data_IF_295158803769
#
_entry.id   IF_295158803769
#
_cell.length_a   1.000
_cell.length_b   1.000
_cell.length_c   1.000
_cell.angle_alpha   90.00
_cell.angle_beta   90.00
_cell.angle_gamma   90.00
#
_symmetry.space_group_name_H-M   'P 1'
#
loop_
_entity.id
_entity.type
_entity.pdbx_description
1 polymer ?
#
# COMPACT_ATOMS: atom_id res chain seq x y z
N UNK A 1 0.19 -19.84 2.75
CA UNK A 1 0.97 -19.18 1.47
C UNK A 1 -0.22 -18.90 0.58
N UNK A 2 -0.29 -17.86 0.45
CA UNK A 2 -1.75 -17.35 0.15
C UNK A 2 -1.10 -16.35 -1.86
N UNK A 3 -1.96 -16.76 -3.14
CA UNK A 3 -1.39 -16.74 -3.78
C UNK A 3 -1.42 -15.06 -4.07
N UNK A 4 -0.14 -14.29 -3.98
CA UNK A 4 -0.48 -12.98 -4.67
C UNK A 4 -0.93 -13.01 -6.17
N UNK A 5 -1.84 -12.47 -6.11
CA UNK A 5 -2.47 -12.28 -7.47
C UNK A 5 -2.55 -11.24 -7.88
N UNK A 6 -1.99 -9.87 -8.50
CA UNK A 6 -1.68 -8.87 -9.56
C UNK A 6 -3.06 -9.20 -10.51
N UNK A 7 -3.42 -10.44 -10.75
CA UNK A 7 -4.33 -10.23 -11.68
C UNK A 7 -3.92 -10.08 -13.19
N UNK A 8 -2.42 -10.32 -13.53
CA UNK A 8 -1.76 -9.81 -14.78
C UNK A 8 -2.03 -10.62 -15.78
N UNK A 9 -2.83 -11.32 -15.77
CA UNK A 9 -3.34 -12.21 -17.04
C UNK A 9 -4.57 -11.50 -17.77
N UNK A 10 -5.66 -11.25 -16.43
CA UNK A 10 -6.24 -10.71 -16.68
C UNK A 10 -6.65 -9.39 -17.04
N UNK A 11 -5.40 -8.76 -16.44
CA UNK A 11 -5.46 -7.26 -17.54
C UNK A 11 -4.56 -7.42 -18.68
N UNK A 12 -3.47 -8.47 -19.22
CA UNK A 12 -3.03 -8.36 -20.04
C UNK A 12 -4.45 -8.80 -21.38
N UNK A 13 -5.12 -9.47 -20.72
CA UNK A 13 -6.33 -10.10 -21.52
C UNK A 13 -7.38 -8.63 -22.35
N UNK A 14 -7.55 -8.29 -21.12
CA UNK A 14 -8.33 -7.25 -21.33
C UNK A 14 -7.70 -6.01 -22.38
N UNK A 15 -6.49 -5.84 -21.89
CA UNK A 15 -5.45 -4.91 -22.97
C UNK A 15 -5.16 -5.22 -24.48
N UNK A 16 -5.38 -6.88 -24.37
CA UNK A 16 -4.86 -7.20 -25.58
C UNK A 16 -6.17 -7.21 -26.13
N UNK A 17 -7.52 -8.08 -25.83
CA UNK A 17 -8.74 -7.69 -26.71
C UNK A 17 -9.07 -6.32 -27.06
N UNK A 18 -8.69 -4.95 -26.09
CA UNK A 18 -8.84 -3.54 -26.60
C UNK A 18 -8.51 -3.17 -27.89
N UNK A 19 -7.18 -3.74 -27.75
CA UNK A 19 -6.08 -3.40 -28.69
C UNK A 19 -6.08 -4.39 -30.11
N UNK A 20 -7.25 -5.74 -30.03
CA UNK A 20 -7.61 -6.44 -31.12
C UNK A 20 -9.00 -5.56 -31.92
N UNK A 21 -9.66 -5.03 -31.21
CA UNK A 21 -11.08 -3.87 -31.55
C UNK A 21 -10.39 -2.63 -31.53
N UNK A 22 -9.51 -1.84 -31.35
CA UNK A 22 -8.87 -1.07 -31.78
C UNK A 22 -8.29 -1.12 -33.32
N UNK A 23 -7.58 -1.71 -33.72
CA UNK A 23 -6.67 -2.69 -35.17
C UNK A 23 -8.65 -2.52 -35.99
N UNK A 24 -9.26 -3.29 -35.19
CA UNK A 24 -10.42 -4.03 -35.77
C UNK A 24 -11.70 -2.60 -36.14
N UNK A 25 -11.29 -1.74 -35.46
CA UNK A 25 -12.01 -0.36 -35.96
C UNK A 25 -11.89 0.59 -36.60
N UNK A 26 -10.32 0.80 -37.56
CA UNK A 26 -10.10 1.73 -38.60
C UNK A 26 -10.85 1.61 -39.37
N UNK A 27 -11.09 2.83 -39.72
CA UNK A 27 -12.41 3.29 -40.55
C UNK A 27 -13.78 4.02 -39.86
N UNK A 28 -13.91 3.70 -38.89
CA UNK A 28 -14.85 4.37 -37.44
C UNK A 28 -13.95 5.48 -36.69
N UNK A 29 -15.01 6.32 -37.06
CA UNK A 29 -14.54 7.88 -36.24
C UNK A 29 -14.11 7.92 -34.87
N UNK A 30 -15.19 7.12 -34.50
CA UNK A 30 -14.80 7.09 -32.57
C UNK A 30 -14.56 5.92 -31.78
N UNK A 31 -14.60 4.73 -32.24
CA UNK A 31 -14.40 3.63 -32.14
C UNK A 31 -13.23 3.58 -31.54
N UNK A 32 -11.89 3.60 -32.21
CA UNK A 32 -10.63 3.39 -31.93
C UNK A 32 -10.52 4.04 -30.65
N UNK A 33 -10.72 5.48 -30.92
CA UNK A 33 -10.63 6.45 -29.29
C UNK A 33 -11.26 6.04 -28.13
N UNK A 34 -12.71 5.49 -28.16
CA UNK A 34 -12.88 4.32 -26.99
C UNK A 34 -12.37 3.55 -26.40
N UNK A 35 -11.65 2.95 -27.52
CA UNK A 35 -10.98 1.43 -27.30
C UNK A 35 -10.10 1.80 -26.74
N UNK A 36 -8.88 2.84 -26.65
CA UNK A 36 -7.90 4.04 -26.30
C UNK A 36 -8.22 4.19 -24.98
N UNK A 37 -9.57 4.76 -24.84
CA UNK A 37 -9.52 5.55 -23.44
C UNK A 37 -10.10 4.14 -22.47
N UNK A 38 -10.95 3.50 -23.19
CA UNK A 38 -11.08 2.26 -22.05
C UNK A 38 -9.70 1.24 -21.73
N UNK A 39 -8.56 1.53 -22.19
CA UNK A 39 -7.49 0.68 -22.03
C UNK A 39 -6.69 1.73 -21.39
N UNK A 40 -6.76 2.88 -21.39
CA UNK A 40 -6.11 3.63 -20.64
C UNK A 40 -6.73 3.28 -19.18
N UNK A 41 -7.87 3.62 -18.50
CA UNK A 41 -9.03 3.57 -18.08
C UNK A 41 -8.56 1.92 -17.22
N UNK A 42 -8.53 1.24 -17.71
CA UNK A 42 -7.78 -0.34 -17.42
C UNK A 42 -6.60 -0.70 -16.76
N UNK A 43 -5.49 0.16 -17.28
CA UNK A 43 -4.34 0.13 -16.94
C UNK A 43 -4.18 0.69 -15.52
N UNK A 44 -5.12 2.15 -15.58
CA UNK A 44 -4.79 3.02 -14.41
C UNK A 44 -5.30 2.11 -13.24
N UNK A 45 -6.22 1.74 -13.28
CA UNK A 45 -7.20 1.13 -12.69
C UNK A 45 -6.68 -0.23 -11.98
N UNK A 46 -5.63 -1.08 -12.83
CA UNK A 46 -4.56 -2.24 -11.89
C UNK A 46 -4.14 -1.48 -11.73
N UNK A 47 -2.83 -0.63 -11.88
CA UNK A 47 -1.98 -0.17 -10.98
C UNK A 47 -2.66 0.31 -9.35
N UNK A 48 -3.70 1.03 -9.38
CA UNK A 48 -4.23 1.71 -8.17
C UNK A 48 -3.98 0.22 -7.41
N UNK A 49 -4.81 -1.21 -7.93
CA UNK A 49 -5.18 -1.76 -7.27
C UNK A 49 -4.19 -2.83 -7.18
N UNK A 50 -3.32 -2.83 -7.66
CA UNK A 50 -1.68 -3.76 -7.32
C UNK A 50 -1.31 -2.72 -5.95
N UNK A 51 -1.36 -1.49 -6.04
CA UNK A 51 -0.50 -0.98 -5.12
C UNK A 51 -1.46 -1.09 -3.81
N UNK A 52 -3.00 -1.27 -3.60
CA UNK A 52 -3.53 -1.47 -2.53
C UNK A 52 -3.93 -2.61 -2.11
N UNK A 53 -3.29 -4.15 -2.95
CA UNK A 53 -2.90 -5.68 -3.36
C UNK A 53 -1.78 -5.55 -2.11
N UNK A 54 -0.37 -4.87 -2.21
CA UNK A 54 0.21 -4.82 -1.95
C UNK A 54 0.41 -4.48 -0.18
N UNK A 55 0.02 -3.11 -0.35
CA UNK A 55 -0.94 -2.64 1.32
C UNK A 55 -1.59 -3.36 1.84
N UNK A 56 -2.05 -4.12 1.56
CA UNK A 56 -3.52 -5.46 2.25
C UNK A 56 -2.50 -6.27 3.07
N UNK A 57 -1.68 -6.63 2.36
CA UNK A 57 -0.78 -7.96 2.81
C UNK A 57 -0.09 -7.54 4.23
N UNK A 58 0.38 -6.18 4.57
CA UNK A 58 0.66 -5.92 5.56
C UNK A 58 -0.83 -5.54 6.65
N UNK A 59 -1.83 -5.12 6.01
CA UNK A 59 -2.57 -5.00 7.02
C UNK A 59 -3.83 -6.17 7.78
N UNK A 60 -3.53 -7.38 7.16
CA UNK A 60 -4.22 -8.35 7.28
C UNK A 60 -3.47 -9.63 8.13
N UNK A 61 -2.04 -9.17 8.55
CA UNK A 61 -1.56 -9.90 9.24
C UNK A 61 -1.98 -10.06 10.63
N UNK A 62 -2.56 -10.81 11.59
CA UNK A 62 -2.57 -10.61 13.08
C UNK A 62 -3.34 -9.32 13.87
N UNK A 63 -3.89 -8.41 12.84
CA UNK A 63 -4.29 -7.39 13.49
C UNK A 63 -5.31 -7.21 14.28
N UNK A 64 -5.89 -6.66 15.23
CA UNK A 64 -7.43 -6.65 16.30
C UNK A 64 -8.40 -6.00 14.86
N UNK A 65 -9.72 -6.87 15.02
CA UNK A 65 -10.64 -6.45 13.71
C UNK A 65 -11.03 -4.78 13.66
N UNK A 66 -10.74 -4.26 14.73
CA UNK A 66 -10.89 -2.71 14.83
C UNK A 66 -9.72 -1.87 13.67
N UNK A 67 -8.39 -2.11 13.99
CA UNK A 67 -7.36 -2.00 13.34
C UNK A 67 -7.33 -2.52 11.47
N UNK A 68 -7.73 -3.88 11.52
CA UNK A 68 -7.67 -4.10 10.09
C UNK A 68 -9.12 -3.21 9.57
N UNK A 69 -9.96 -3.52 9.95
CA UNK A 69 -11.44 -2.02 9.40
C UNK A 69 -10.68 -1.02 9.12
N UNK A 70 -10.05 -0.39 10.07
CA UNK A 70 -9.93 0.85 9.79
C UNK A 70 -8.31 1.18 8.86
N UNK A 71 -7.88 0.18 8.70
CA UNK A 71 -6.91 -0.12 7.60
C UNK A 71 -7.47 0.11 5.98
N UNK A 72 -8.60 -1.33 6.13
CA UNK A 72 -9.04 -1.07 5.10
C UNK A 72 -9.85 -0.17 4.24
N UNK A 73 -10.35 0.74 4.93
CA UNK A 73 -11.39 1.55 5.32
C UNK A 73 -10.51 2.97 4.91
N UNK A 74 -8.98 2.90 5.30
CA UNK A 74 -8.33 4.69 4.58
C UNK A 74 -7.84 4.26 2.92
N UNK A 75 -7.33 2.39 2.88
CA UNK A 75 -6.92 2.09 1.60
C UNK A 75 -8.06 2.53 0.54
N UNK A 76 -9.09 1.92 0.87
CA UNK A 76 -10.97 2.32 0.19
C UNK A 76 -10.63 3.74 -0.11
N UNK A 77 -10.08 4.71 0.21
CA UNK A 77 -10.45 6.06 0.01
C UNK A 77 -9.59 6.86 -0.53
N UNK A 78 -8.43 5.71 -1.34
CA UNK A 78 -7.46 6.10 -2.23
C UNK A 78 -7.58 6.26 -3.59
N UNK A 79 -8.26 7.22 -4.24
CA UNK A 79 -8.42 7.36 -5.73
C UNK A 79 -7.52 7.79 -6.67
N UNK A 80 -5.91 7.23 -6.41
CA UNK A 80 -5.05 7.33 -7.51
C UNK A 80 -3.67 6.84 -6.90
N UNK A 81 -2.76 6.62 -7.88
CA UNK A 81 -1.79 6.42 -7.91
C UNK A 81 -0.47 7.10 -7.66
N UNK A 82 -0.17 8.39 -7.38
CA UNK A 82 1.17 8.87 -7.30
C UNK A 82 2.07 8.39 -6.56
N UNK A 83 3.56 8.78 -6.86
CA UNK A 83 4.08 8.15 -6.30
C UNK A 83 4.68 8.41 -4.58
N UNK A 84 5.02 9.30 -4.27
CA UNK A 84 5.06 10.60 -3.22
C UNK A 84 4.02 10.22 -2.51
N UNK A 85 2.19 10.81 -2.46
CA UNK A 85 1.33 11.07 -2.43
C UNK A 85 0.18 10.00 -2.02
N UNK A 86 0.95 8.75 -2.46
CA UNK A 86 0.19 7.37 -2.66
C UNK A 86 1.22 6.24 -2.10
N UNK A 87 1.81 5.94 -3.13
CA UNK A 87 2.89 4.63 -2.63
C UNK A 87 3.61 5.56 -1.16
N UNK A 88 4.56 5.77 -1.00
CA UNK A 88 5.13 6.41 -0.25
C UNK A 88 4.62 6.32 1.34
N UNK A 89 3.62 7.39 0.84
CA UNK A 89 2.22 8.06 1.95
C UNK A 89 2.01 6.48 2.80
N UNK A 90 1.18 5.72 2.00
CA UNK A 90 0.80 4.55 2.44
C UNK A 90 1.53 3.40 3.22
N UNK A 91 3.16 3.35 2.33
CA UNK A 91 3.79 2.59 3.27
C UNK A 91 4.81 3.09 4.37
N UNK A 92 4.75 4.79 4.30
CA UNK A 92 4.99 5.06 6.30
C UNK A 92 3.71 4.69 7.05
N UNK A 93 2.51 4.95 6.79
CA UNK A 93 1.29 4.91 7.66
C UNK A 93 1.17 3.49 8.05
N UNK A 94 1.18 2.39 6.87
CA UNK A 94 1.05 1.15 7.31
C UNK A 94 2.39 0.05 7.81
N UNK A 95 3.48 0.45 7.37
CA UNK A 95 5.00 -0.24 8.34
C UNK A 95 5.67 0.77 9.21
N UNK A 96 5.22 1.93 9.26
CA UNK A 96 5.87 3.19 10.21
C UNK A 96 7.47 3.38 8.99
N UNK A 97 7.75 4.66 9.73
CA UNK A 97 9.02 5.46 9.17
C UNK A 97 10.25 4.43 8.26
N UNK A 98 10.40 4.00 9.40
CA UNK A 98 11.78 2.67 9.28
C UNK A 98 11.95 1.71 8.49
N UNK A 99 11.11 1.53 8.41
CA UNK A 99 10.21 -0.10 7.54
C UNK A 99 10.55 0.53 6.14
N UNK A 100 9.47 1.91 6.04
CA UNK A 100 9.63 2.16 4.91
C UNK A 100 10.48 2.70 4.03
N UNK A 101 11.15 2.96 5.04
CA UNK A 101 12.86 3.93 4.19
C UNK A 101 14.03 2.43 3.97
N UNK A 102 13.41 1.28 4.92
CA UNK A 102 13.75 0.05 4.14
C UNK A 102 13.65 -0.24 2.50
N UNK A 103 12.72 -0.29 2.64
CA UNK A 103 11.95 -0.73 1.16
C UNK A 103 12.47 0.82 -0.16
N UNK A 104 12.61 1.66 0.29
CA UNK A 104 12.55 2.57 -0.70
C UNK A 104 14.20 2.59 -0.78
N UNK A 105 15.26 2.00 0.33
CA UNK A 105 16.61 2.21 -0.32
C UNK A 105 16.69 0.62 -0.97
N UNK A 106 16.24 -0.18 -0.58
CA UNK A 106 16.49 -1.54 -1.49
C UNK A 106 15.92 -1.34 -3.04
N UNK A 107 14.84 -0.78 -2.92
CA UNK A 107 14.43 -0.86 -4.56
C UNK A 107 14.76 0.41 -5.13
N UNK A 108 15.57 1.69 -4.61
CA UNK A 108 16.39 2.77 -5.07
C UNK A 108 17.92 1.79 -5.20
N UNK A 109 18.56 1.08 -4.61
CA UNK A 109 20.00 0.45 -5.08
C UNK A 109 19.69 -0.14 -6.37
N UNK A 110 18.46 -0.83 -6.87
CA UNK A 110 18.43 -1.58 -7.96
C UNK A 110 17.90 -1.04 -9.12
N UNK A 111 17.40 0.39 -9.25
CA UNK A 111 17.29 1.50 -10.28
C UNK A 111 15.24 1.22 -9.89
N UNK A 112 14.78 0.09 -9.51
CA UNK A 112 13.15 -0.27 -9.97
C UNK A 112 12.19 0.85 -9.34
N UNK A 113 13.12 1.53 -8.22
CA UNK A 113 11.96 2.72 -7.33
C UNK A 113 12.22 3.85 -8.73
N UNK A 114 12.98 4.00 -9.26
CA UNK A 114 12.99 5.49 -10.38
C UNK A 114 12.38 4.90 -11.03
N UNK A 115 12.14 3.79 -11.90
CA UNK A 115 10.97 3.72 -12.91
C UNK A 115 10.18 3.83 -12.62
N UNK A 116 9.72 3.17 -11.30
CA UNK A 116 8.39 2.67 -10.73
C UNK A 116 7.91 4.92 -10.63
N UNK A 117 8.61 5.44 -9.92
CA UNK A 117 8.52 6.85 -9.84
C UNK A 117 7.80 7.36 -10.51
N UNK A 118 8.97 7.70 -11.98
CA UNK A 118 8.33 7.58 -13.67
C UNK A 118 7.35 7.44 -14.01
N UNK A 119 6.96 6.22 -13.46
CA UNK A 119 5.35 5.97 -14.28
C UNK A 119 4.73 6.62 -13.39
N UNK A 120 4.64 6.52 -12.10
CA UNK A 120 3.85 6.92 -10.83
C UNK A 120 3.45 8.23 -11.37
N UNK A 121 4.32 8.98 -11.72
CA UNK A 121 4.58 10.24 -11.62
C UNK A 121 4.80 11.12 -13.07
N UNK A 122 4.29 10.50 -13.91
CA UNK A 122 3.97 10.84 -15.17
C UNK A 122 2.93 11.56 -15.27
N UNK A 123 2.96 13.11 -15.60
CA UNK A 123 1.95 13.80 -15.80
C UNK A 123 0.96 13.38 -16.55
N UNK A 124 1.39 13.23 -17.72
CA UNK A 124 0.52 13.05 -19.29
C UNK A 124 -0.36 11.75 -19.00
N UNK A 125 0.24 11.03 -17.95
CA UNK A 125 -0.43 9.42 -18.10
C UNK A 125 -1.81 10.02 -16.84
N UNK A 126 -1.53 10.73 -15.92
CA UNK A 126 -2.25 11.07 -14.43
C UNK A 126 -3.47 12.20 -15.56
N UNK A 127 -2.73 12.95 -16.23
CA UNK A 127 -3.82 13.74 -16.97
C UNK A 127 -5.06 13.17 -17.95
N UNK A 128 -3.96 12.13 -18.54
CA UNK A 128 -4.83 11.71 -20.20
C UNK A 128 -5.78 10.84 -19.07
N UNK A 129 -5.61 10.42 -17.97
CA UNK A 129 -6.92 9.27 -17.16
C UNK A 129 -8.18 10.01 -16.71
N UNK A 130 -7.44 11.82 -15.96
CA UNK A 130 -8.32 11.99 -15.59
C UNK A 130 -9.61 13.11 -16.79
N UNK A 131 -9.02 13.49 -18.01
CA UNK A 131 -9.67 13.49 -19.05
C UNK A 131 -10.45 12.17 -18.99
N UNK A 132 -9.99 11.11 -19.38
CA UNK A 132 -10.70 10.65 -19.95
C UNK A 132 -12.01 9.80 -18.70
N UNK A 133 -11.52 9.42 -17.36
CA UNK A 133 -12.73 9.58 -16.97
C UNK A 133 -13.75 10.54 -16.32
N UNK A 134 -13.32 11.68 -16.60
CA UNK A 134 -14.67 12.88 -16.27
C UNK A 134 -14.98 13.64 -17.49
N UNK A 135 -14.36 13.49 -18.78
CA UNK A 135 -15.27 14.23 -19.84
C UNK A 135 -15.56 13.42 -20.85
N UNK A 136 -16.77 13.73 -21.76
CA UNK A 136 -17.48 13.29 -22.66
C UNK A 136 -16.92 13.77 -24.14
N UNK A 137 -16.30 12.67 -25.07
CA UNK A 137 -15.78 12.78 -26.33
C UNK A 137 -16.58 14.12 -27.01
N UNK A 138 -16.43 15.45 -26.53
CA UNK A 138 -16.75 16.37 -27.76
C UNK A 138 -15.67 17.35 -27.54
N UNK A 139 -14.42 16.64 -28.31
CA UNK A 139 -13.48 17.69 -28.42
C UNK A 139 -12.70 16.98 -29.18
N UNK A 140 -12.28 17.04 -30.83
CA UNK A 140 -11.65 16.31 -31.69
C UNK A 140 -10.58 16.91 -31.33
N UNK A 141 -9.87 16.68 -30.20
CA UNK A 141 -8.47 16.98 -29.89
C UNK A 141 -7.97 16.13 -29.09
N UNK A 142 -8.39 15.58 -28.63
CA UNK A 142 -8.45 14.12 -27.55
C UNK A 142 -7.95 12.73 -27.99
N UNK A 143 -6.29 13.01 -28.08
CA UNK A 143 -6.27 11.59 -28.33
C UNK A 143 -5.12 10.83 -27.31
N UNK A 144 -5.70 9.26 -26.88
CA UNK A 144 -5.12 8.52 -26.16
C UNK A 144 -3.95 7.71 -26.78
N UNK A 145 -3.26 6.85 -26.02
CA UNK A 145 -2.50 6.05 -26.51
C UNK A 145 -3.06 4.81 -26.79
N UNK A 146 -2.51 4.20 -27.87
CA UNK A 146 -2.89 2.60 -28.37
C UNK A 146 -3.13 1.92 -27.34
N UNK A 147 -4.01 0.76 -27.39
CA UNK A 147 -4.14 -0.32 -26.22
C UNK A 147 -2.31 -1.18 -26.16
N UNK A 148 -1.84 -1.71 -27.10
CA UNK A 148 -0.78 -2.20 -27.30
C UNK A 148 0.42 -1.41 -26.40
N UNK A 149 0.60 -0.25 -26.38
CA UNK A 149 1.40 0.48 -25.50
C UNK A 149 1.47 0.21 -23.77
N UNK A 150 0.41 -0.16 -23.45
CA UNK A 150 0.42 -1.00 -22.11
C UNK A 150 0.74 -2.47 -21.85
N UNK A 151 0.33 -2.79 -22.49
CA UNK A 151 0.70 -4.16 -22.27
C UNK A 151 2.32 -4.26 -21.82
N UNK A 152 3.37 -3.97 -22.55
CA UNK A 152 4.81 -4.47 -22.05
C UNK A 152 5.04 -3.53 -20.89
N UNK A 153 4.24 -2.49 -20.47
CA UNK A 153 4.00 -1.58 -18.99
C UNK A 153 3.60 -2.35 -17.99
N UNK A 154 2.49 -3.16 -18.49
CA UNK A 154 2.09 -4.03 -17.73
C UNK A 154 3.08 -4.90 -16.71
N UNK A 155 3.41 -5.61 -18.08
CA UNK A 155 4.74 -6.98 -17.89
C UNK A 155 6.20 -5.88 -17.14
N UNK A 156 6.74 -5.28 -17.22
CA UNK A 156 7.30 -4.41 -16.51
C UNK A 156 6.81 -3.73 -15.36
N UNK A 157 6.16 -3.23 -15.11
CA UNK A 157 5.52 -3.07 -13.64
C UNK A 157 4.89 -4.03 -12.49
N UNK A 158 4.63 -4.86 -13.43
CA UNK A 158 4.36 -6.64 -12.17
C UNK A 158 5.50 -6.81 -11.49
N UNK A 159 6.47 -6.94 -12.73
CA UNK A 159 7.97 -7.43 -11.87
C UNK A 159 8.06 -6.93 -10.64
N UNK A 160 8.19 -5.55 -10.92
CA UNK A 160 8.61 -4.80 -9.43
C UNK A 160 7.85 -4.84 -8.94
N UNK A 161 6.15 -4.41 -9.05
CA UNK A 161 4.87 -4.81 -7.83
C UNK A 161 5.00 -5.99 -7.15
N UNK A 162 5.63 -7.33 -7.59
CA UNK A 162 5.83 -8.32 -7.56
C UNK A 162 7.14 -8.60 -6.13
N UNK A 163 8.57 -7.77 -6.69
CA UNK A 163 9.19 -7.80 -5.61
C UNK A 163 8.98 -6.94 -4.32
N UNK A 164 8.47 -6.01 -4.61
CA UNK A 164 8.10 -5.23 -3.69
C UNK A 164 6.89 -6.00 -2.39
N UNK A 165 6.22 -6.69 -3.01
CA UNK A 165 5.21 -7.44 -2.42
C UNK A 165 5.58 -8.47 -1.83
N UNK A 166 6.45 -9.87 -2.24
CA UNK A 166 7.77 -10.17 -1.43
C UNK A 166 8.37 -9.50 -0.81
N UNK A 167 9.41 -8.22 -0.87
CA UNK A 167 10.02 -8.11 0.41
C UNK A 167 9.48 -7.79 1.43
N UNK A 168 7.85 -7.21 1.38
CA UNK A 168 6.91 -6.50 2.17
C UNK A 168 6.37 -7.69 2.86
N UNK A 169 6.08 -9.08 2.36
CA UNK A 169 5.74 -10.28 2.95
C UNK A 169 7.29 -10.76 4.10
N UNK A 170 8.07 -10.75 3.34
CA UNK A 170 9.37 -10.96 4.19
C UNK A 170 9.53 -10.09 5.39
N UNK A 171 9.64 -8.98 5.54
CA UNK A 171 9.38 -7.92 6.54
C UNK A 171 8.51 -8.06 7.45
N UNK A 172 7.30 -8.60 7.57
CA UNK A 172 5.81 -8.76 8.15
C UNK A 172 6.87 -10.49 9.60
N UNK A 173 6.67 -11.75 8.27
CA UNK A 173 6.89 -12.97 8.86
C UNK A 173 8.48 -12.39 9.87
N UNK A 174 9.25 -11.70 9.93
CA UNK A 174 10.48 -11.45 10.90
C UNK A 174 9.88 -11.47 11.76
N UNK A 175 9.14 -10.20 12.47
CA UNK A 175 8.39 -9.46 13.56
C UNK A 175 7.76 -10.47 13.92
N UNK A 176 7.30 -11.91 13.97
CA UNK A 176 6.63 -12.69 15.31
C UNK A 176 7.18 -13.42 16.05
N UNK A 177 8.48 -13.76 15.64
CA UNK A 177 9.53 -14.62 15.50
C UNK A 177 10.27 -14.22 16.87
N UNK A 178 10.20 -13.25 17.38
CA UNK A 178 10.77 -11.87 18.08
C UNK A 178 9.78 -11.97 19.13
N UNK A 179 8.34 -12.60 19.77
CA UNK A 179 7.89 -12.05 21.08
C UNK A 179 7.66 -13.68 21.95
N UNK A 180 8.80 -14.80 21.58
CA UNK A 180 8.89 -15.91 22.22
C UNK A 180 10.50 -15.78 23.60
N UNK A 181 10.28 -14.76 24.01
CA UNK A 181 11.80 -14.82 25.11
C UNK A 181 11.19 -13.43 26.50
N UNK A 182 10.38 -14.14 26.87
CA UNK A 182 10.20 -14.03 28.44
C UNK A 182 9.94 -14.74 29.67
N UNK A 183 10.58 -15.87 29.85
CA UNK A 183 10.49 -16.98 30.81
C UNK A 183 11.60 -16.07 31.71
N UNK A 184 11.03 -16.05 33.07
CA UNK A 184 11.71 -16.37 34.27
C UNK A 184 11.72 -14.96 35.15
N UNK A 185 10.72 -15.11 36.35
CA UNK A 185 11.15 -15.29 37.80
C UNK A 185 9.87 -15.19 38.39
N UNK A 186 9.97 -16.63 38.87
CA UNK A 186 8.75 -17.01 40.22
C UNK A 186 9.69 -16.43 41.17
N UNK A 187 8.76 -16.04 42.21
CA UNK A 187 9.12 -16.34 43.75
C UNK A 187 7.92 -15.65 44.31
N UNK A 188 7.36 -16.90 45.14
CA UNK A 188 6.76 -16.97 46.34
C UNK A 188 5.75 -16.15 47.18
N UNK A 189 4.49 -16.62 47.47
CA UNK A 189 3.42 -15.92 47.98
C UNK A 189 3.38 -15.90 49.23
N UNK A 190 2.15 -15.21 50.11
CA UNK A 190 1.52 -15.48 51.36
C UNK A 190 2.64 -14.66 52.68
N UNK A 191 1.99 -13.81 53.62
CA UNK A 191 0.69 -14.27 54.29
C UNK A 191 0.30 -12.73 54.82
N UNK A 192 -0.97 -12.37 55.36
CA UNK A 192 -1.70 -11.73 56.14
C UNK A 192 -1.82 -11.83 57.35
N UNK A 193 -1.36 -10.79 58.49
CA UNK A 193 -1.97 -10.57 59.75
C UNK A 193 -1.87 -9.46 60.42
N UNK A 194 -2.77 -8.65 60.96
CA UNK A 194 -2.66 -7.85 61.98
C UNK A 194 -2.76 -7.99 63.00
N UNK A 195 -2.21 -6.72 64.24
CA UNK A 195 -2.66 -6.65 65.21
C UNK A 195 -2.00 -5.04 65.92
N UNK A 196 -2.75 -4.57 66.81
CA UNK A 196 -2.51 -3.10 67.54
C UNK A 196 -2.02 -3.38 68.95
N UNK A 197 -1.26 -2.06 69.12
CA UNK A 197 -0.99 -1.90 70.46
C UNK A 197 -0.16 -0.45 70.92
N UNK A 198 -0.90 1.05 71.10
CA UNK A 198 -1.11 1.46 72.71
C UNK A 198 0.16 1.88 73.02
N UNK A 199 0.32 2.98 72.77
CA UNK A 199 0.06 4.28 73.66
C UNK A 199 1.76 4.53 74.24
N UNK A 200 2.54 5.53 74.35
CA UNK A 200 3.18 6.75 75.36
C UNK A 200 3.96 7.94 74.54
N UNK A 201 3.06 8.61 74.81
CA UNK A 201 3.06 10.31 76.46
C UNK A 201 4.66 10.92 76.32
N UNK A 202 4.27 12.33 75.11
CA UNK A 202 4.63 13.64 76.00
C UNK A 202 6.33 13.97 75.74
N UNK A 203 6.95 15.23 75.64
CA UNK A 203 7.62 15.94 75.75
C UNK A 203 8.87 16.08 74.46
N UNK A 204 9.57 17.24 74.82
CA UNK A 204 9.32 18.25 75.10
C UNK A 204 10.13 19.77 73.69
N UNK A 205 9.65 20.78 74.07
CA UNK A 205 10.62 22.10 73.06
C UNK A 205 11.68 22.31 73.63
N UNK A 206 12.68 22.81 72.72
CA UNK A 206 13.72 23.92 72.96
C UNK A 206 13.90 24.45 71.52
N UNK A 207 13.78 25.74 71.15
CA UNK A 207 14.33 26.73 70.78
C UNK A 207 15.64 27.64 71.01
N UNK A 208 16.02 28.02 70.16
CA UNK A 208 17.49 28.80 70.73
C UNK A 208 18.98 28.21 71.03
N UNK A 209 20.08 28.42 69.75
CA UNK A 209 20.64 29.37 70.17
C UNK A 209 21.15 29.57 68.23
#
# INVERSE_FOLDING_TARGET
>A
MSAFDLDKDKILTNLRKLDELYNASFGDDLAPIFYSKLALIEYCGWIECSIDLIMMRVTESEYSTIISSTGKSFLKNINNFSYKDHFVKILVQVLGMANAEKIVEYFKASGELDILESKLDNTELKKNRNIAAHTYHRDDSVSYDAPNIFIPEVDRLFEIFTKIARYVDSMTSETSETSETSETSETSETSETSETSETSETSETSELI
#
